data_IF_956119187691
#
_entry.id   IF_956119187691
#
_cell.length_a   1.000
_cell.length_b   1.000
_cell.length_c   1.000
_cell.angle_alpha   90.00
_cell.angle_beta   90.00
_cell.angle_gamma   90.00
#
_symmetry.space_group_name_H-M   'P 1'
#
loop_
_entity.id
_entity.type
_entity.pdbx_description
1 polymer ?
#
# COMPACT_ATOMS: atom_id res chain seq x y z
N UNK A 1 9.83 -15.98 -0.12
CA UNK A 1 8.22 -15.15 0.05
C UNK A 1 7.71 -15.29 -1.54
N UNK A 2 6.02 -15.95 -0.96
CA UNK A 2 5.02 -15.95 -1.97
C UNK A 2 4.78 -14.17 -2.19
N UNK A 3 4.46 -14.00 -4.00
CA UNK A 3 4.59 -12.45 -4.55
C UNK A 3 3.17 -12.57 -3.89
N UNK A 4 2.89 -11.34 -3.52
CA UNK A 4 1.75 -10.60 -3.12
C UNK A 4 0.79 -10.21 -4.38
N UNK A 5 -0.58 -10.90 -4.06
CA UNK A 5 -1.19 -10.04 -5.68
C UNK A 5 -2.57 -9.14 -5.11
N UNK A 6 -3.38 -8.74 -6.21
CA UNK A 6 -4.60 -8.21 -5.94
C UNK A 6 -5.34 -8.46 -5.00
N UNK A 7 -6.27 -7.77 -4.26
CA UNK A 7 -6.92 -7.50 -3.17
C UNK A 7 -6.07 -8.64 -1.96
N UNK A 8 -5.01 -8.76 -1.72
CA UNK A 8 -4.45 -9.64 -0.76
C UNK A 8 -4.10 -7.90 0.36
N UNK A 9 -4.05 -8.77 1.68
CA UNK A 9 -4.02 -7.49 2.43
C UNK A 9 -2.76 -7.63 3.57
N UNK A 10 -1.70 -7.45 3.72
CA UNK A 10 -0.30 -6.99 4.76
C UNK A 10 -0.76 -5.74 5.61
N UNK A 11 0.24 -5.80 6.66
CA UNK A 11 0.54 -4.73 7.83
C UNK A 11 1.61 -4.33 6.80
N UNK A 12 1.81 -3.18 6.89
CA UNK A 12 3.40 -1.72 6.95
C UNK A 12 4.36 -2.42 7.95
N UNK A 13 5.48 -2.77 7.61
CA UNK A 13 6.64 -2.65 8.42
C UNK A 13 7.74 -1.43 8.66
N UNK A 14 6.83 -0.13 7.72
CA UNK A 14 7.57 1.37 8.18
C UNK A 14 6.66 2.10 6.92
N UNK A 15 7.12 3.73 7.79
CA UNK A 15 5.94 4.54 7.19
C UNK A 15 6.12 4.63 5.80
N UNK A 16 5.14 4.82 5.31
CA UNK A 16 4.76 5.24 3.65
C UNK A 16 4.40 6.50 3.59
N UNK A 17 5.23 7.04 2.51
CA UNK A 17 3.85 8.34 1.85
C UNK A 17 2.91 8.14 0.80
N UNK A 18 1.94 8.47 1.23
CA UNK A 18 0.33 7.70 0.40
C UNK A 18 -0.27 9.38 0.36
N UNK A 19 -1.00 9.31 -0.77
CA UNK A 19 -1.74 10.30 -1.42
C UNK A 19 -3.55 9.55 -1.26
N UNK A 20 -4.09 10.85 -0.55
CA UNK A 20 -5.74 10.90 -0.25
C UNK A 20 -6.16 10.44 -1.80
N UNK A 21 -7.55 9.37 -1.39
CA UNK A 21 -8.28 9.56 -3.11
C UNK A 21 -9.07 10.38 -3.27
N UNK A 22 -8.87 11.28 -4.52
CA UNK A 22 -9.40 12.49 -4.66
C UNK A 22 -9.41 13.91 -4.53
N UNK A 23 -8.15 13.52 -3.13
CA UNK A 23 -7.23 14.79 -2.55
C UNK A 23 -6.21 14.72 -3.20
N UNK A 24 -5.50 16.17 -3.39
CA UNK A 24 -4.13 16.86 -3.62
C UNK A 24 -3.48 16.52 -1.99
N UNK A 25 -3.85 15.24 -1.38
CA UNK A 25 -3.34 15.77 -0.05
C UNK A 25 -2.25 14.26 0.54
N UNK A 26 -1.24 14.53 0.64
CA UNK A 26 -0.33 13.55 1.20
C UNK A 26 -0.51 13.24 2.39
N UNK A 27 -0.57 12.54 2.79
CA UNK A 27 -0.47 11.52 4.28
C UNK A 27 0.68 10.61 4.61
N UNK A 28 1.44 10.35 5.58
CA UNK A 28 2.22 9.39 5.88
C UNK A 28 1.26 7.92 6.81
N UNK A 29 1.51 6.86 5.91
CA UNK A 29 0.99 5.77 6.72
C UNK A 29 1.70 5.47 7.92
N UNK A 30 1.51 5.30 9.08
CA UNK A 30 2.68 4.66 10.15
C UNK A 30 2.72 2.83 9.76
N UNK A 31 3.64 2.64 10.25
CA UNK A 31 4.00 1.08 10.55
C UNK A 31 2.39 0.77 11.51
N UNK A 32 2.51 -0.47 10.89
CA UNK A 32 1.23 -1.10 11.52
C UNK A 32 0.03 -0.85 11.00
N UNK A 33 -0.28 0.17 10.03
CA UNK A 33 -1.36 0.06 9.16
C UNK A 33 -1.47 -0.75 7.83
N UNK A 34 -3.06 -1.64 8.24
CA UNK A 34 -3.15 -2.55 7.59
C UNK A 34 -3.67 -2.10 6.02
N UNK A 35 -2.83 -2.60 4.87
CA UNK A 35 -3.52 -2.29 3.54
C UNK A 35 -3.34 -3.54 2.65
N UNK A 36 -4.03 -3.43 1.37
CA UNK A 36 -5.07 -4.05 0.55
C UNK A 36 -4.13 -3.52 -1.16
N UNK A 37 -3.14 -4.71 -1.56
CA UNK A 37 -2.67 -4.48 -2.85
C UNK A 37 -4.13 -4.67 -3.93
N UNK A 38 -4.03 -3.19 -4.18
CA UNK A 38 -4.79 -2.61 -5.49
C UNK A 38 -4.16 -2.93 -6.84
N UNK A 39 -2.82 -2.97 -7.53
CA UNK A 39 -1.93 -2.81 -8.17
C UNK A 39 -0.76 -3.45 -8.21
N UNK A 40 -0.15 -4.53 -8.96
CA UNK A 40 1.23 -5.15 -8.88
C UNK A 40 2.11 -4.56 -9.86
N UNK A 41 3.22 -4.00 -9.30
CA UNK A 41 4.11 -3.79 -10.66
C UNK A 41 5.30 -4.86 -11.25
N UNK A 42 5.40 -5.05 -12.58
CA UNK A 42 5.76 -5.74 -13.02
C UNK A 42 5.40 -7.16 -13.21
N UNK A 43 6.67 -8.50 -13.53
CA UNK A 43 5.83 -9.87 -13.73
C UNK A 43 5.22 -10.12 -12.62
N UNK A 44 3.93 -10.99 -12.10
CA UNK A 44 3.56 -10.72 -11.01
C UNK A 44 3.79 -12.16 -10.21
N UNK A 45 4.88 -12.57 -10.88
CA UNK A 45 6.06 -14.01 -10.06
C UNK A 45 6.94 -13.48 -9.35
N UNK A 46 7.88 -12.18 -9.58
CA UNK A 46 8.62 -11.38 -9.34
C UNK A 46 8.02 -9.64 -9.38
N UNK A 47 7.60 -9.08 -8.56
CA UNK A 47 7.00 -7.94 -8.49
C UNK A 47 8.56 -6.43 -8.22
N UNK A 48 8.02 -5.92 -8.78
CA UNK A 48 8.89 -4.76 -8.67
C UNK A 48 8.10 -4.18 -7.23
N UNK A 49 7.21 -3.66 -7.06
CA UNK A 49 6.44 -3.08 -6.28
C UNK A 49 4.89 -3.33 -6.13
N UNK A 50 4.33 -3.72 -5.63
CA UNK A 50 2.64 -2.76 -5.16
C UNK A 50 2.09 -1.37 -5.02
N UNK A 51 1.34 -1.33 -5.66
CA UNK A 51 0.01 -0.32 -5.04
C UNK A 51 -0.60 -0.49 -4.17
N UNK A 52 -0.85 -0.44 -3.24
CA UNK A 52 -1.81 -0.42 -2.01
C UNK A 52 -2.55 0.79 -1.48
N UNK A 53 -3.98 0.55 -0.71
CA UNK A 53 -4.68 1.20 -0.34
C UNK A 53 -4.90 1.39 1.01
N UNK A 54 -5.10 2.21 1.81
CA UNK A 54 -5.81 2.16 3.34
C UNK A 54 -6.35 3.21 3.82
N UNK A 55 -7.29 2.70 4.36
CA UNK A 55 -9.04 3.56 4.80
C UNK A 55 -7.97 3.80 6.23
N UNK A 56 -8.46 5.80 5.90
CA UNK A 56 -8.53 6.68 7.10
C UNK A 56 -9.46 6.37 7.81
N UNK A 57 -9.49 6.49 9.01
CA UNK A 57 -10.93 6.10 9.57
C UNK A 57 -10.98 7.85 10.40
N UNK A 58 -10.33 8.94 10.30
CA UNK A 58 -10.71 9.53 11.10
C UNK A 58 -10.55 11.05 10.15
N UNK A 59 -10.66 10.52 8.63
CA UNK A 59 -10.61 11.58 7.52
C UNK A 59 -11.88 11.13 6.51
N UNK A 60 -12.42 10.02 6.91
CA UNK A 60 -13.48 9.04 6.21
C UNK A 60 -13.10 8.17 4.84
N UNK A 61 -11.88 8.75 4.62
CA UNK A 61 -11.13 8.75 3.26
C UNK A 61 -10.08 7.58 3.17
N UNK A 62 -10.34 7.31 1.93
CA UNK A 62 -8.69 5.94 1.74
C UNK A 62 -7.47 6.98 0.88
N UNK A 63 -6.37 5.68 1.30
CA UNK A 63 -5.68 6.67 0.37
C UNK A 63 -4.73 5.68 -0.22
N UNK A 64 -3.27 5.92 -1.08
CA UNK A 64 -2.77 5.43 -2.36
C UNK A 64 -1.30 5.13 -1.52
N UNK A 65 -0.40 4.38 -1.69
CA UNK A 65 1.15 4.03 -1.54
C UNK A 65 1.72 3.42 -2.68
N UNK A 66 2.84 3.82 -3.12
CA UNK A 66 3.82 2.63 -3.57
C UNK A 66 4.81 1.93 -2.67
N UNK A 67 4.99 1.23 -2.72
CA UNK A 67 5.58 0.38 -1.77
C UNK A 67 6.32 -0.53 -2.57
N UNK A 68 7.74 -0.76 -2.41
CA UNK A 68 9.06 -2.13 -2.64
C UNK A 68 8.73 -3.38 -2.69
N UNK A 69 8.65 -3.88 -3.53
CA UNK A 69 8.15 -6.13 -2.94
C UNK A 69 9.18 -6.44 -2.04
N UNK A 70 10.54 -5.66 -2.10
CA UNK A 70 11.26 -5.98 -0.99
C UNK A 70 10.58 -5.66 0.21
N UNK A 71 9.87 -4.41 0.74
CA UNK A 71 9.32 -3.77 1.88
C UNK A 71 8.06 -5.05 2.44
N UNK A 72 7.59 -5.64 1.56
CA UNK A 72 6.25 -6.29 1.87
C UNK A 72 6.58 -7.91 1.79
N UNK A 73 6.96 -8.19 3.55
CA UNK A 73 6.94 -9.70 3.75
C UNK A 73 8.05 -9.59 5.54
#
# INVERSE_FOLDING_TARGET
>A
MNAMKENDTFVLSKSVEATVIGEHRNVVLPPGTVVTVVLVFGDPRSPAGYEVEAFLPKDDAYALATVEARDVG
#
